data_IF_857835538489
#
_entry.id   IF_857835538489
#
_cell.length_a   1.000
_cell.length_b   1.000
_cell.length_c   1.000
_cell.angle_alpha   90.00
_cell.angle_beta   90.00
_cell.angle_gamma   90.00
#
_symmetry.space_group_name_H-M   'P 1'
#
loop_
_entity.id
_entity.type
_entity.pdbx_description
1 polymer ?
#
# COMPACT_ATOMS: atom_id res chain seq x y z
N UNK A 1 -30.60 -17.64 19.47
CA UNK A 1 -29.55 -16.56 19.75
C UNK A 1 -28.12 -16.98 18.48
N UNK A 2 -28.43 -16.16 17.75
CA UNK A 2 -27.34 -15.73 16.49
C UNK A 2 -26.13 -15.44 17.52
N UNK A 3 -25.06 -16.20 18.01
CA UNK A 3 -23.75 -15.85 18.23
C UNK A 3 -22.76 -15.48 16.71
N UNK A 4 -23.12 -13.58 16.71
CA UNK A 4 -22.45 -13.47 15.66
C UNK A 4 -21.24 -13.03 16.66
N UNK A 5 -20.61 -14.42 16.61
CA UNK A 5 -18.59 -13.82 16.64
C UNK A 5 -18.49 -13.39 15.13
N UNK A 6 -18.04 -11.83 15.06
CA UNK A 6 -17.73 -11.40 14.58
C UNK A 6 -16.55 -12.47 13.44
N UNK A 7 -17.05 -12.49 12.32
CA UNK A 7 -16.36 -13.36 11.09
C UNK A 7 -15.18 -11.84 10.78
N UNK A 8 -14.26 -12.34 11.24
CA UNK A 8 -13.03 -11.10 10.62
C UNK A 8 -13.37 -11.20 9.16
N UNK A 9 -14.08 -10.20 8.55
CA UNK A 9 -14.34 -9.86 6.98
C UNK A 9 -12.74 -9.65 6.98
N UNK A 10 -11.82 -10.63 6.47
CA UNK A 10 -10.77 -9.90 5.93
C UNK A 10 -11.26 -9.06 4.00
N UNK A 11 -11.64 -7.80 4.44
CA UNK A 11 -11.65 -7.15 3.49
C UNK A 11 -10.58 -6.82 2.33
N UNK A 12 -10.38 -6.81 0.96
CA UNK A 12 -9.31 -6.35 0.04
C UNK A 12 -9.91 -5.12 0.06
N UNK A 13 -8.50 -4.20 0.51
CA UNK A 13 -9.11 -2.74 0.47
C UNK A 13 -8.21 -1.99 -0.67
N UNK A 14 -8.27 -1.36 -1.27
CA UNK A 14 -7.40 -0.36 -2.17
C UNK A 14 -7.33 0.93 -2.14
N UNK A 15 -6.19 1.44 -2.50
CA UNK A 15 -5.98 2.74 -2.15
C UNK A 15 -5.36 3.26 -3.33
N UNK A 16 -5.14 5.01 -3.77
CA UNK A 16 -4.42 5.30 -4.43
C UNK A 16 -3.62 6.70 -3.98
N UNK A 17 -2.18 6.84 -3.68
CA UNK A 17 -1.63 7.71 -3.01
C UNK A 17 -0.61 8.61 -4.05
N UNK A 18 -0.38 9.80 -3.82
CA UNK A 18 1.20 10.01 -4.64
C UNK A 18 2.39 9.43 -4.20
N UNK A 19 3.04 8.97 -4.94
CA UNK A 19 4.83 8.75 -4.66
C UNK A 19 5.37 9.86 -4.17
N UNK A 20 6.42 9.07 -3.90
CA UNK A 20 7.29 9.79 -2.98
C UNK A 20 8.77 9.73 -3.06
N UNK A 21 10.15 10.33 -2.24
CA UNK A 21 11.26 9.55 -2.11
C UNK A 21 11.11 8.44 -1.29
N UNK A 22 12.03 7.66 -1.53
CA UNK A 22 11.79 6.29 -0.36
C UNK A 22 11.78 6.60 0.69
N UNK A 23 10.80 5.52 1.54
CA UNK A 23 11.19 5.83 2.67
C UNK A 23 9.50 5.75 3.43
N UNK A 24 8.82 6.33 3.93
CA UNK A 24 7.40 5.81 5.05
C UNK A 24 6.24 7.15 3.29
N UNK A 25 5.44 6.20 3.29
CA UNK A 25 4.65 6.76 2.17
C UNK A 25 3.12 6.26 3.46
N UNK A 26 2.17 7.59 3.68
CA UNK A 26 0.90 7.32 4.36
C UNK A 26 -0.38 6.53 3.94
N UNK A 27 -0.36 5.76 4.24
CA UNK A 27 -1.67 5.02 3.63
C UNK A 27 -3.12 4.93 4.73
N UNK A 28 -3.72 5.73 5.14
CA UNK A 28 -4.88 6.11 6.14
C UNK A 28 -5.72 4.71 6.13
N UNK A 29 -5.97 4.15 7.91
CA UNK A 29 -6.40 2.83 8.02
C UNK A 29 -6.08 1.65 7.79
N UNK A 30 -4.94 1.63 6.60
CA UNK A 30 -4.07 0.52 7.38
C UNK A 30 -3.74 0.21 8.70
N UNK A 31 -3.64 -1.15 9.15
CA UNK A 31 -3.18 -1.39 10.62
C UNK A 31 -1.77 -2.42 10.34
N UNK A 32 -1.03 -2.46 11.15
CA UNK A 32 0.16 -3.55 11.59
C UNK A 32 -0.09 -4.81 10.95
N UNK A 33 -1.13 -5.41 11.64
CA UNK A 33 -1.57 -6.67 10.90
C UNK A 33 -2.23 -6.80 10.33
N UNK A 34 -2.21 -6.23 9.21
CA UNK A 34 -3.17 -6.45 7.76
C UNK A 34 -1.71 -6.87 6.82
N UNK A 35 -2.54 -7.17 5.52
CA UNK A 35 -1.09 -8.29 4.55
C UNK A 35 -0.99 -6.81 3.97
N UNK A 36 0.02 -6.88 2.91
CA UNK A 36 0.19 -6.04 1.85
C UNK A 36 0.55 -7.09 0.61
N UNK A 37 -0.55 -6.84 -0.17
CA UNK A 37 -0.69 -7.74 -0.88
C UNK A 37 -0.16 -7.12 -2.42
N UNK A 38 -0.26 -5.76 -2.75
CA UNK A 38 0.51 -5.39 -3.57
C UNK A 38 0.99 -3.84 -3.62
N UNK A 39 1.76 -3.16 -4.15
CA UNK A 39 2.37 -2.11 -4.40
C UNK A 39 2.68 -1.72 -5.64
N UNK A 40 1.55 -1.36 -6.56
CA UNK A 40 2.21 -1.03 -8.47
C UNK A 40 2.76 0.65 -8.17
N UNK A 41 3.62 0.82 -8.68
CA UNK A 41 3.70 2.23 -9.11
C UNK A 41 3.03 2.88 -10.67
N UNK A 42 2.49 4.03 -10.90
CA UNK A 42 2.33 4.32 -12.15
C UNK A 42 3.06 6.00 -12.52
N UNK A 43 3.81 5.65 -13.22
CA UNK A 43 4.91 7.22 -13.01
C UNK A 43 4.47 7.80 -14.25
N UNK A 44 4.01 8.93 -14.46
CA UNK A 44 4.13 10.04 -15.23
C UNK A 44 5.34 11.00 -15.42
N UNK A 45 6.03 11.15 -15.03
CA UNK A 45 7.30 12.38 -15.17
C UNK A 45 7.56 12.22 -15.85
N UNK A 46 7.32 10.72 -16.78
CA UNK A 46 7.98 11.14 -18.33
C UNK A 46 7.28 10.96 -19.71
N UNK A 47 7.21 10.69 -20.61
CA UNK A 47 6.77 11.05 -22.00
C UNK A 47 6.20 9.17 -22.26
N UNK A 48 7.10 8.47 -21.99
CA UNK A 48 7.39 6.63 -21.35
C UNK A 48 6.32 6.08 -20.56
N UNK A 49 5.36 7.10 -19.57
CA UNK A 49 4.29 6.63 -18.55
C UNK A 49 4.18 4.90 -18.77
N UNK A 50 5.12 5.02 -17.39
CA UNK A 50 5.41 3.33 -17.36
C UNK A 50 5.02 2.98 -15.80
N UNK A 51 4.57 1.24 -16.08
CA UNK A 51 4.45 0.80 -14.89
C UNK A 51 5.13 -0.14 -13.98
N UNK A 52 5.32 -0.07 -13.04
CA UNK A 52 6.58 -1.40 -11.87
C UNK A 52 5.59 -1.92 -10.77
N UNK A 53 5.77 -3.29 -10.79
CA UNK A 53 5.32 -4.24 -9.58
C UNK A 53 6.69 -3.66 -8.73
N UNK A 54 6.38 -2.84 -7.50
CA UNK A 54 7.20 -2.79 -6.59
C UNK A 54 7.15 -3.34 -5.37
N UNK A 55 6.15 -4.38 -5.16
CA UNK A 55 5.48 -5.05 -3.92
C UNK A 55 6.77 -5.75 -2.77
N UNK A 56 7.55 -6.04 -3.54
CA UNK A 56 8.67 -6.21 -2.85
C UNK A 56 9.54 -5.22 -2.12
N UNK A 57 9.71 -4.41 -2.54
CA UNK A 57 10.46 -3.31 -1.79
C UNK A 57 9.19 -2.92 -1.11
N UNK A 58 7.99 -2.95 -0.49
CA UNK A 58 7.56 -2.16 0.60
C UNK A 58 6.80 -3.39 1.72
N UNK A 59 7.02 -2.82 3.14
CA UNK A 59 6.42 -3.05 4.21
C UNK A 59 5.54 -2.47 5.16
N UNK A 60 4.35 -2.97 5.80
CA UNK A 60 3.69 -2.52 6.68
C UNK A 60 4.68 -1.67 7.84
N UNK A 61 5.31 -0.69 8.02
CA UNK A 61 6.17 -0.16 9.24
C UNK A 61 5.45 -0.24 10.20
N UNK A 62 4.27 0.85 10.19
CA UNK A 62 3.39 1.21 11.62
C UNK A 62 1.90 1.17 10.72
N UNK A 63 1.18 2.00 11.33
CA UNK A 63 -0.51 2.15 11.55
C UNK A 63 0.08 3.45 10.73
N UNK A 64 -0.90 3.12 9.55
CA UNK A 64 -1.28 4.42 8.80
C UNK A 64 0.12 4.39 7.91
N UNK A 65 1.21 3.53 7.82
CA UNK A 65 2.22 3.12 6.85
C UNK A 65 2.64 2.06 6.86
N UNK A 66 2.74 2.63 5.43
CA UNK A 66 3.75 1.50 4.46
C UNK A 66 5.49 2.06 4.12
N UNK A 67 6.62 1.29 4.16
CA UNK A 67 7.77 1.86 3.93
C UNK A 67 8.93 0.89 2.58
N UNK A 68 8.88 1.58 1.84
CA UNK A 68 10.42 1.42 1.12
C UNK A 68 11.11 1.74 1.26
N UNK A 69 12.17 1.96 2.42
CA UNK A 69 13.70 2.31 2.87
C UNK A 69 14.39 1.58 1.81
N UNK A 70 15.32 3.24 1.39
CA UNK A 70 16.36 2.71 0.02
C UNK A 70 15.89 1.74 -1.01
N UNK A 71 14.57 1.41 -1.11
CA UNK A 71 13.52 1.53 -2.20
C UNK A 71 13.85 2.47 -3.07
N UNK A 72 12.87 2.23 -4.42
CA UNK A 72 13.02 3.15 -5.38
C UNK A 72 12.12 4.39 -5.23
N UNK A 73 12.50 5.57 -5.02
CA UNK A 73 12.20 7.02 -5.22
C UNK A 73 10.48 6.71 -6.52
N UNK A 74 9.71 6.99 -5.85
CA UNK A 74 8.57 7.18 -6.96
C UNK A 74 7.72 8.87 -7.01
N UNK A 75 8.87 9.63 -6.44
CA UNK A 75 8.50 11.20 -6.65
C UNK A 75 8.01 11.38 -8.26
N UNK A 76 6.45 11.75 -8.04
CA UNK A 76 5.80 12.38 -9.78
C UNK A 76 5.27 11.29 -10.25
N UNK A 77 5.02 10.20 -9.40
CA UNK A 77 4.35 8.65 -9.35
C UNK A 77 3.28 8.60 -8.90
N UNK A 78 2.34 7.74 -8.85
CA UNK A 78 1.17 7.55 -8.18
C UNK A 78 1.50 5.96 -7.51
N UNK A 79 1.11 5.51 -6.17
CA UNK A 79 0.92 4.28 -5.77
C UNK A 79 -0.24 3.68 -5.94
N UNK A 80 -1.00 2.44 -6.35
CA UNK A 80 -1.66 1.77 -5.70
C UNK A 80 -1.24 0.68 -4.92
N UNK A 81 -2.26 1.14 -4.01
CA UNK A 81 -1.86 -0.14 -2.67
C UNK A 81 -2.61 -0.59 -2.30
N UNK A 82 -3.01 -2.09 -2.57
CA UNK A 82 -3.84 -3.62 -1.97
C UNK A 82 -2.96 -4.18 -1.00
N UNK A 83 -4.00 -4.28 0.17
CA UNK A 83 -3.89 -5.02 1.45
C UNK A 83 -4.93 -5.78 1.58
N UNK A 84 -5.04 -6.84 2.88
CA UNK A 84 -5.68 -7.71 3.19
C UNK A 84 -6.38 -7.30 4.64
N UNK A 85 -7.22 -6.24 4.63
CA UNK A 85 -7.70 -5.65 6.00
C UNK A 85 -8.17 -6.87 6.96
N UNK A 86 -7.23 -7.03 8.59
CA UNK A 86 -7.84 -7.89 9.35
C UNK A 86 -8.88 -6.52 10.29
N UNK A 87 -10.22 -7.57 10.16
CA UNK A 87 -10.95 -6.61 11.52
C UNK A 87 -10.34 -6.05 13.06
#
# INVERSE_FOLDING_TARGET
QVIEGAIPRNAVETTILAGGAAGNHTVTGIKTRDTLVSVLEVDFTDASETGADLTSEFTISAADTINNAAGTDTTGGFLIVTYLSVG
#
